data_IF_934669730447
#
_entry.id   IF_934669730447
#
_cell.length_a   1.000
_cell.length_b   1.000
_cell.length_c   1.000
_cell.angle_alpha   90.00
_cell.angle_beta   90.00
_cell.angle_gamma   90.00
#
_symmetry.space_group_name_H-M   'P 1'
#
loop_
_entity.id
_entity.type
_entity.pdbx_description
1 polymer ?
#
# COMPACT_ATOMS: atom_id res chain seq x y z
N UNK A 1 -4.48 8.88 -25.93
CA UNK A 1 -5.23 9.53 -24.65
C UNK A 1 -6.04 9.23 -23.70
N UNK A 2 -6.09 7.71 -23.09
CA UNK A 2 -7.56 7.18 -22.09
C UNK A 2 -7.45 8.42 -21.64
N UNK A 3 -9.68 8.88 -21.42
CA UNK A 3 -10.35 9.61 -21.31
C UNK A 3 -10.17 8.87 -19.46
N UNK A 4 -9.46 9.89 -18.66
CA UNK A 4 -9.34 9.41 -17.31
C UNK A 4 -10.94 9.78 -16.90
N UNK A 5 -11.17 8.28 -15.93
CA UNK A 5 -12.49 7.93 -15.28
C UNK A 5 -13.09 9.21 -15.06
N UNK A 6 -14.50 9.60 -15.13
CA UNK A 6 -14.44 10.96 -14.87
C UNK A 6 -15.01 11.43 -13.35
N UNK A 7 -14.33 10.32 -12.58
CA UNK A 7 -14.27 10.62 -11.20
C UNK A 7 -12.89 10.58 -10.36
N UNK A 8 -12.15 10.92 -11.33
CA UNK A 8 -10.26 10.25 -10.97
C UNK A 8 -9.75 11.74 -10.13
N UNK A 9 -9.51 11.72 -8.73
CA UNK A 9 -8.74 12.86 -8.00
C UNK A 9 -7.96 12.85 -9.09
N UNK A 10 -7.63 15.12 -9.07
CA UNK A 10 -6.52 15.17 -9.51
C UNK A 10 -5.22 15.25 -8.60
N UNK A 11 -3.96 14.62 -9.65
CA UNK A 11 -2.89 14.29 -8.90
C UNK A 11 -1.66 15.04 -9.36
N UNK A 12 -0.50 15.48 -8.44
CA UNK A 12 0.55 15.61 -9.19
C UNK A 12 1.62 14.70 -8.72
N UNK A 13 2.42 14.15 -9.80
CA UNK A 13 3.68 13.30 -9.11
C UNK A 13 4.72 13.94 -8.79
N UNK A 14 5.62 13.97 -7.82
CA UNK A 14 6.90 14.13 -7.50
C UNK A 14 7.99 13.20 -7.64
N UNK A 15 8.76 12.92 -7.90
CA UNK A 15 9.36 11.89 -8.00
C UNK A 15 11.30 12.49 -7.64
N UNK A 16 12.54 11.51 -6.80
CA UNK A 16 13.56 11.88 -6.92
C UNK A 16 14.53 11.02 -6.63
N UNK A 17 15.91 11.17 -7.44
CA UNK A 17 16.62 10.14 -7.58
C UNK A 17 18.52 9.86 -7.32
N UNK A 18 18.95 9.95 -6.87
CA UNK A 18 20.31 10.11 -6.90
C UNK A 18 20.85 10.09 -7.98
N UNK A 19 20.68 8.86 -8.72
CA UNK A 19 21.46 8.50 -10.40
C UNK A 19 20.93 9.56 -11.37
N UNK A 20 20.45 8.32 -11.91
CA UNK A 20 19.63 8.47 -13.49
C UNK A 20 18.40 9.35 -12.99
N UNK A 21 18.04 9.87 -14.23
CA UNK A 21 16.53 11.00 -13.56
C UNK A 21 15.08 10.19 -13.35
N UNK A 22 14.70 10.27 -12.94
CA UNK A 22 13.37 9.55 -12.37
C UNK A 22 12.78 9.69 -13.44
N UNK A 23 12.20 7.95 -13.53
CA UNK A 23 11.68 7.46 -14.60
C UNK A 23 9.82 7.09 -13.89
N UNK A 24 8.96 8.19 -14.44
CA UNK A 24 7.52 8.11 -13.82
C UNK A 24 6.35 7.63 -14.43
N UNK A 25 6.96 6.62 -15.24
CA UNK A 25 6.23 6.09 -15.81
C UNK A 25 4.89 5.04 -15.16
N UNK A 26 5.72 3.80 -14.30
CA UNK A 26 5.20 2.98 -12.80
C UNK A 26 4.66 3.72 -12.11
N UNK A 27 5.02 4.76 -11.73
CA UNK A 27 4.10 5.47 -10.67
C UNK A 27 2.45 5.46 -10.88
N UNK A 28 2.62 6.48 -12.23
CA UNK A 28 1.52 6.78 -12.86
C UNK A 28 0.86 6.24 -13.40
N UNK A 29 1.26 4.54 -13.68
CA UNK A 29 0.38 3.50 -13.58
C UNK A 29 -0.76 3.04 -13.06
N UNK A 30 0.56 3.29 -11.64
CA UNK A 30 -0.28 3.28 -9.78
C UNK A 30 -1.03 3.79 -9.44
N UNK A 31 -0.65 5.22 -9.91
CA UNK A 31 -1.81 6.25 -9.56
C UNK A 31 -2.81 5.89 -9.92
N UNK A 32 -3.03 5.63 -11.29
CA UNK A 32 -4.55 5.53 -12.28
C UNK A 32 -5.22 4.32 -11.84
N UNK A 33 -4.05 3.25 -11.32
CA UNK A 33 -5.07 2.07 -10.83
C UNK A 33 -5.39 2.24 -9.48
N UNK A 34 -5.12 3.37 -8.90
CA UNK A 34 -5.91 3.72 -7.80
C UNK A 34 -6.71 5.42 -7.47
N UNK A 35 -7.07 5.35 -8.89
CA UNK A 35 -8.22 6.31 -8.92
C UNK A 35 -7.63 7.69 -9.12
N UNK A 36 -6.31 8.12 -8.90
CA UNK A 36 -6.09 9.45 -9.53
C UNK A 36 -5.69 9.67 -11.40
N UNK A 37 -5.77 10.94 -11.18
CA UNK A 37 -5.98 11.34 -12.63
C UNK A 37 -4.46 12.30 -12.29
N UNK A 38 -3.13 11.96 -13.17
CA UNK A 38 -2.15 12.53 -13.16
C UNK A 38 -2.33 13.89 -13.70
N UNK A 39 -2.29 15.28 -13.42
CA UNK A 39 -2.08 16.68 -14.23
C UNK A 39 -1.04 17.47 -14.27
N UNK A 40 -0.07 16.45 -13.66
CA UNK A 40 1.42 17.17 -13.44
C UNK A 40 2.46 16.58 -13.22
N UNK A 41 3.65 16.81 -13.10
CA UNK A 41 4.88 16.25 -12.43
C UNK A 41 5.90 17.06 -12.04
N UNK A 42 7.01 16.72 -10.96
CA UNK A 42 7.72 17.28 -10.83
C UNK A 42 9.27 16.41 -10.47
N UNK A 43 10.02 16.22 -11.34
CA UNK A 43 10.85 15.54 -10.61
C UNK A 43 12.17 15.99 -10.90
N UNK A 44 13.38 15.29 -9.95
CA UNK A 44 14.53 15.90 -9.12
C UNK A 44 15.39 14.89 -9.18
N UNK A 45 16.75 14.91 -9.77
CA UNK A 45 17.92 14.10 -9.39
C UNK A 45 19.07 15.00 -8.56
N UNK A 46 18.83 14.05 -7.43
CA UNK A 46 19.58 15.02 -6.29
C UNK A 46 19.51 13.84 -5.53
N UNK A 47 20.69 14.04 -4.16
CA UNK A 47 20.49 13.71 -2.87
C UNK A 47 19.51 13.99 -2.22
N UNK A 48 18.98 13.12 -1.54
CA UNK A 48 17.73 13.33 -0.70
C UNK A 48 18.06 14.93 0.46
N UNK A 49 16.73 15.72 0.41
CA UNK A 49 16.81 16.29 1.26
C UNK A 49 15.79 16.29 2.24
N UNK A 50 16.43 16.40 4.44
CA UNK A 50 15.79 16.31 5.33
C UNK A 50 14.47 16.36 5.56
N UNK A 51 14.25 17.82 5.15
CA UNK A 51 12.87 18.76 5.30
C UNK A 51 11.80 17.69 4.07
N UNK A 52 12.10 17.78 2.60
CA UNK A 52 11.15 17.47 1.73
C UNK A 52 11.54 16.46 1.06
N UNK A 53 12.68 15.91 1.22
CA UNK A 53 13.32 14.89 0.23
C UNK A 53 13.63 15.46 -0.97
N UNK A 54 13.03 16.30 -1.67
CA UNK A 54 13.12 17.48 -2.69
C UNK A 54 14.20 18.31 -2.06
N UNK A 55 14.75 19.36 -3.08
CA UNK A 55 15.62 20.31 -2.38
C UNK A 55 14.50 21.70 -2.36
N UNK A 56 14.40 22.79 -1.58
CA UNK A 56 13.59 23.37 -1.31
C UNK A 56 13.07 24.41 -2.05
N UNK A 57 13.83 24.71 -3.34
CA UNK A 57 12.96 25.22 -4.44
C UNK A 57 12.25 24.38 -5.41
N UNK A 58 12.66 23.08 -5.58
CA UNK A 58 11.54 21.80 -6.56
C UNK A 58 10.68 21.46 -5.27
N UNK A 59 10.06 21.51 -4.17
CA UNK A 59 9.10 21.49 -3.06
C UNK A 59 8.15 22.91 -3.17
N UNK A 60 8.94 24.01 -3.41
CA UNK A 60 8.26 25.12 -4.01
C UNK A 60 7.49 25.23 -5.32
N UNK A 61 8.50 24.29 -6.20
CA UNK A 61 7.46 24.21 -7.83
C UNK A 61 6.55 23.58 -7.96
N UNK A 62 6.94 22.59 -6.55
CA UNK A 62 5.80 21.47 -6.83
C UNK A 62 4.52 21.87 -5.93
N UNK A 63 4.62 22.49 -5.07
CA UNK A 63 3.37 23.53 -4.77
C UNK A 63 2.88 24.43 -5.68
N UNK A 64 3.51 25.01 -5.98
CA UNK A 64 2.77 26.36 -7.08
C UNK A 64 2.51 25.26 -8.16
N UNK A 65 2.79 24.26 -8.94
CA UNK A 65 1.95 23.14 -9.77
C UNK A 65 0.97 22.41 -9.45
N UNK A 66 0.96 21.87 -8.26
CA UNK A 66 -0.07 21.70 -7.20
C UNK A 66 -1.74 22.66 -7.33
N UNK A 67 -1.01 23.95 -6.84
CA UNK A 67 -2.07 25.12 -6.76
C UNK A 67 -2.76 25.61 -8.38
N UNK A 68 -1.93 25.67 -9.29
CA UNK A 68 -2.41 26.01 -10.46
C UNK A 68 -3.27 25.07 -11.26
N UNK A 69 -2.93 23.55 -11.09
CA UNK A 69 -3.64 22.57 -11.38
C UNK A 69 -4.75 22.21 -10.52
N UNK A 70 -4.76 22.81 -9.24
CA UNK A 70 -5.77 22.51 -8.61
C UNK A 70 -6.11 20.84 -8.14
N UNK A 71 -4.57 20.30 -7.82
CA UNK A 71 -4.76 19.18 -7.24
C UNK A 71 -5.16 18.67 -5.84
N UNK A 72 -5.65 18.06 -6.02
CA UNK A 72 -5.81 17.66 -4.76
C UNK A 72 -5.15 16.14 -3.51
N UNK A 73 -4.24 15.85 -4.61
CA UNK A 73 -3.25 15.20 -4.18
C UNK A 73 -1.93 15.32 -4.86
N UNK A 74 -1.16 15.01 -4.31
CA UNK A 74 0.59 14.74 -4.41
C UNK A 74 1.13 13.24 -4.53
N UNK A 75 1.42 12.98 -5.48
CA UNK A 75 2.20 11.28 -5.35
C UNK A 75 3.69 11.36 -5.27
N UNK A 76 3.96 10.85 -4.43
CA UNK A 76 5.72 10.99 -4.03
C UNK A 76 6.48 9.62 -3.92
N UNK A 77 7.36 9.37 -5.76
CA UNK A 77 7.78 8.35 -6.17
C UNK A 77 8.86 7.79 -5.09
N UNK A 78 8.64 7.72 -4.08
CA UNK A 78 9.56 7.01 -2.59
C UNK A 78 8.92 7.18 -1.74
N UNK A 79 9.51 6.23 -0.55
CA UNK A 79 9.02 6.86 0.65
C UNK A 79 9.67 8.01 1.17
N UNK A 80 8.46 8.39 2.41
CA UNK A 80 8.86 9.89 2.80
C UNK A 80 9.00 9.40 4.37
N UNK A 81 9.49 10.08 5.44
CA UNK A 81 9.61 10.22 6.49
C UNK A 81 8.59 10.41 6.99
N UNK A 82 8.23 10.48 8.32
CA UNK A 82 7.25 11.14 8.90
C UNK A 82 6.88 12.99 8.80
N UNK A 83 8.58 13.23 9.21
CA UNK A 83 8.51 14.59 8.96
C UNK A 83 8.43 15.26 7.76
N UNK A 84 8.99 14.24 6.97
CA UNK A 84 9.03 14.75 5.27
C UNK A 84 7.77 15.28 4.86
N UNK A 85 6.81 14.29 5.23
CA UNK A 85 5.52 13.82 4.60
C UNK A 85 4.80 15.33 4.99
N UNK A 86 4.77 15.78 7.01
CA UNK A 86 3.97 16.57 7.28
C UNK A 86 5.17 18.21 6.55
N UNK A 87 6.56 17.96 6.52
CA UNK A 87 6.77 19.68 6.25
C UNK A 87 6.35 19.80 4.72
N UNK A 88 6.04 18.63 3.45
CA UNK A 88 5.38 19.11 2.18
C UNK A 88 3.80 19.22 2.43
N UNK A 89 3.31 18.70 3.56
CA UNK A 89 2.06 19.29 3.26
C UNK A 89 1.51 20.06 3.77
N UNK A 90 2.47 20.77 5.20
CA UNK A 90 2.74 22.53 5.23
C UNK A 90 2.59 23.55 4.24
N UNK A 91 4.00 23.25 3.13
CA UNK A 91 4.25 23.57 2.00
C UNK A 91 2.92 23.75 1.10
N UNK A 92 2.20 22.57 0.70
CA UNK A 92 1.28 22.27 -0.30
C UNK A 92 -0.09 23.27 -0.07
N UNK A 93 -0.75 23.64 -0.91
CA UNK A 93 -2.19 24.48 -0.49
C UNK A 93 -3.18 23.50 0.55
N UNK A 94 -3.58 24.15 1.03
CA UNK A 94 -4.95 23.98 1.93
C UNK A 94 -5.64 22.69 1.66
N UNK A 95 -5.95 21.28 1.75
CA UNK A 95 -6.72 20.13 1.46
C UNK A 95 -5.75 19.22 0.18
N UNK A 96 -4.49 19.39 -0.08
CA UNK A 96 -3.58 18.95 -0.71
C UNK A 96 -3.24 17.48 -0.15
N UNK A 97 -3.63 16.32 0.07
CA UNK A 97 -2.71 14.96 0.41
C UNK A 97 -2.06 14.70 -0.24
N UNK A 98 -0.81 14.23 1.01
CA UNK A 98 0.51 13.63 0.13
C UNK A 98 0.80 12.51 0.50
N UNK A 99 0.58 11.43 -0.53
CA UNK A 99 0.45 10.10 -0.56
C UNK A 99 2.10 9.67 -1.13
N UNK A 100 2.53 8.83 -0.08
CA UNK A 100 4.09 8.35 -0.54
C UNK A 100 3.45 6.90 -1.83
N UNK A 101 4.82 6.29 -2.03
CA UNK A 101 4.55 5.46 -2.70
C UNK A 101 4.16 4.31 -1.68
N UNK A 102 4.72 3.81 -0.48
CA UNK A 102 3.99 2.54 0.34
C UNK A 102 2.56 3.02 0.59
N UNK A 103 2.09 4.42 1.27
CA UNK A 103 0.71 4.62 1.06
C UNK A 103 0.05 4.27 0.14
N UNK A 104 0.23 4.47 -1.01
CA UNK A 104 -0.31 4.34 -2.76
C UNK A 104 -0.52 2.54 -2.74
N UNK A 105 0.28 1.96 -2.60
CA UNK A 105 0.94 0.31 -2.51
C UNK A 105 -0.44 -0.09 -1.48
N UNK A 106 -0.33 0.53 -0.30
CA UNK A 106 -1.26 0.06 0.72
C UNK A 106 -3.03 0.72 0.55
N UNK A 107 -2.93 1.73 -0.75
CA UNK A 107 -4.52 1.56 -1.28
C UNK A 107 -5.05 0.88 -2.15
N UNK A 108 -3.87 0.64 -3.04
CA UNK A 108 -3.95 -0.49 -4.39
C UNK A 108 -4.31 -1.96 -3.65
N UNK A 109 -4.25 -2.01 -2.31
CA UNK A 109 -4.10 -3.54 -1.89
C UNK A 109 -5.54 -3.90 -1.28
N UNK A 110 -6.16 -2.50 -0.58
CA UNK A 110 -7.74 -2.44 0.18
C UNK A 110 -8.56 -3.01 -0.86
N UNK A 111 -8.66 -2.97 -2.38
CA UNK A 111 -9.93 -3.90 -2.89
C UNK A 111 -9.44 -5.20 -3.39
N UNK A 112 -8.12 -5.45 -3.01
CA UNK A 112 -7.65 -6.78 -4.00
C UNK A 112 -7.76 -7.52 -2.58
N UNK A 113 -7.62 -7.33 -1.84
CA UNK A 113 -7.60 -8.88 -0.77
C UNK A 113 -8.82 -9.58 -0.25
N UNK A 114 -8.16 -10.42 -1.22
CA UNK A 114 -9.49 -11.46 -1.26
C UNK A 114 -9.56 -13.09 -0.15
N UNK A 115 -9.20 -12.30 1.11
CA UNK A 115 -8.90 -13.68 1.87
C UNK A 115 -8.74 -12.61 3.48
N UNK A 116 -9.31 -13.25 4.90
CA UNK A 116 -9.47 -13.10 5.61
C UNK A 116 -7.99 -12.62 6.58
N UNK A 117 -6.80 -13.38 5.61
CA UNK A 117 -5.49 -13.24 6.20
C UNK A 117 -4.76 -12.40 5.72
N UNK A 118 -5.16 -11.86 4.43
CA UNK A 118 -4.93 -10.80 3.50
C UNK A 118 -5.43 -9.52 3.97
N UNK A 119 -6.62 -9.33 4.46
CA UNK A 119 -7.11 -8.22 5.19
C UNK A 119 -6.94 -8.08 6.38
N UNK A 120 -6.16 -8.76 7.16
CA UNK A 120 -5.63 -8.53 8.47
C UNK A 120 -4.16 -8.28 8.43
N UNK A 121 -3.08 -8.75 7.15
CA UNK A 121 -2.01 -8.23 6.73
C UNK A 121 -2.24 -7.05 6.37
N UNK A 122 -3.08 -6.50 5.22
CA UNK A 122 -3.12 -5.18 5.09
C UNK A 122 -3.69 -3.96 6.04
N UNK A 123 -4.42 -4.56 7.03
CA UNK A 123 -4.71 -3.88 8.35
C UNK A 123 -3.64 -3.35 8.85
N UNK A 124 -2.96 -4.64 9.52
CA UNK A 124 -1.47 -4.39 10.17
C UNK A 124 -0.43 -3.45 9.28
N UNK A 125 -0.10 -3.66 8.26
CA UNK A 125 0.54 -2.90 7.20
C UNK A 125 -0.36 -1.18 7.31
N UNK A 126 -1.03 -0.91 7.59
CA UNK A 126 -1.46 0.38 7.42
C UNK A 126 -1.20 0.67 8.93
N UNK A 127 -1.42 0.12 9.93
CA UNK A 127 -1.50 0.43 11.18
C UNK A 127 -0.22 0.74 11.35
N UNK A 128 0.84 -0.25 11.04
CA UNK A 128 2.48 0.26 11.25
C UNK A 128 3.03 1.22 10.39
N UNK A 129 2.43 1.27 9.35
CA UNK A 129 2.86 2.84 8.17
C UNK A 129 2.43 4.15 9.26
N UNK A 130 0.82 4.04 9.82
CA UNK A 130 0.15 4.96 9.97
C UNK A 130 1.13 5.28 11.89
N UNK A 131 1.53 4.67 12.50
CA UNK A 131 1.65 4.72 13.72
C UNK A 131 3.14 6.08 14.00
N UNK A 132 3.91 5.34 13.06
CA UNK A 132 5.14 6.93 13.39
C UNK A 132 4.66 8.30 12.86
N UNK A 133 3.41 8.28 11.78
CA UNK A 133 2.57 9.34 11.33
C UNK A 133 2.15 10.27 12.61
N UNK A 134 1.72 9.42 13.33
CA UNK A 134 0.74 9.56 14.34
C UNK A 134 1.48 10.21 15.47
N UNK A 135 2.70 9.75 15.53
CA UNK A 135 3.64 10.16 16.48
C UNK A 135 4.25 11.48 16.53
N UNK A 136 4.77 11.40 15.28
CA UNK A 136 4.99 13.02 14.69
C UNK A 136 3.82 13.97 14.69
N UNK A 137 2.57 13.42 14.56
CA UNK A 137 1.53 14.80 14.55
C UNK A 137 1.59 14.97 15.83
N UNK A 138 1.29 14.00 16.83
CA UNK A 138 1.17 14.45 18.31
C UNK A 138 2.47 15.46 18.94
N UNK A 139 3.64 15.00 18.25
CA UNK A 139 5.13 15.52 18.81
C UNK A 139 4.92 17.21 18.13
N UNK A 140 4.38 17.66 16.87
CA UNK A 140 4.21 18.72 16.57
C UNK A 140 3.21 19.29 17.20
N UNK A 141 2.12 18.43 17.66
CA UNK A 141 0.75 19.53 18.53
C UNK A 141 1.63 19.69 19.75
N UNK A 142 2.41 19.19 20.87
CA UNK A 142 2.76 19.24 22.02
C UNK A 142 4.05 20.77 22.05
N UNK A 143 4.46 21.24 20.60
CA UNK A 143 5.02 22.06 20.55
C UNK A 143 4.66 23.24 20.44
N UNK A 144 3.16 23.18 20.06
CA UNK A 144 2.18 24.70 20.08
C UNK A 144 1.65 25.15 21.27
N UNK A 145 2.32 25.73 22.15
CA UNK A 145 1.87 26.01 23.55
C UNK A 145 0.79 25.17 23.95
N UNK A 146 0.46 24.02 23.84
CA UNK A 146 -1.07 23.04 24.45
C UNK A 146 -0.25 22.29 24.78
N UNK A 147 0.59 22.07 26.10
CA UNK A 147 1.52 21.11 26.80
C UNK A 147 0.71 20.69 28.00
N UNK A 148 -0.38 19.62 27.51
CA UNK A 148 -0.75 18.75 28.57
C UNK A 148 -2.68 18.14 27.20
N UNK A 149 -2.45 17.40 26.50
CA UNK A 149 -3.48 16.78 26.31
C UNK A 149 -3.46 15.18 26.08
N UNK A 150 -3.94 14.88 27.00
CA UNK A 150 -3.79 13.25 27.43
C UNK A 150 -4.23 12.52 25.90
N UNK A 151 -5.21 13.29 25.44
CA UNK A 151 -6.18 12.41 24.15
C UNK A 151 -4.82 11.99 22.84
N UNK A 152 -3.34 12.84 22.91
CA UNK A 152 -2.33 11.96 22.01
C UNK A 152 -2.05 11.04 22.20
N UNK A 153 -1.21 11.00 23.41
CA UNK A 153 -0.73 9.91 23.64
C UNK A 153 -1.80 8.83 24.00
N UNK A 154 -3.06 8.93 24.03
CA UNK A 154 -3.87 7.63 24.41
C UNK A 154 -4.20 6.97 22.87
N UNK A 155 -3.73 7.90 21.92
CA UNK A 155 -4.22 7.31 20.20
C UNK A 155 -2.90 6.66 20.13
N UNK A 156 -2.29 7.14 19.92
CA UNK A 156 -0.58 6.37 20.23
C UNK A 156 -0.93 4.90 20.69
N UNK A 157 -1.47 5.23 21.86
CA UNK A 157 -1.34 3.64 22.79
C UNK A 157 -2.39 2.57 22.16
N UNK A 158 -3.92 3.01 21.73
CA UNK A 158 -4.57 2.38 20.72
C UNK A 158 -4.37 1.85 19.79
N UNK A 159 -3.28 2.60 18.94
CA UNK A 159 -2.48 2.08 17.61
C UNK A 159 -1.44 1.20 17.64
N UNK A 160 -1.00 1.23 19.08
CA UNK A 160 -0.34 -0.03 19.25
C UNK A 160 -1.35 -1.01 19.90
N UNK A 161 -2.00 -1.10 20.51
CA UNK A 161 -2.84 -2.37 20.86
C UNK A 161 -3.53 -2.97 19.75
N UNK A 162 -3.86 -2.20 18.76
CA UNK A 162 -3.97 -2.66 17.32
C UNK A 162 -3.06 -3.88 16.89
N UNK A 163 -1.89 -2.89 16.74
CA UNK A 163 -0.95 -3.85 16.15
C UNK A 163 -0.38 -5.56 16.84
N UNK A 164 -0.72 -5.09 18.14
CA UNK A 164 -0.38 -5.92 18.91
C UNK A 164 -1.70 -7.29 18.72
N UNK A 165 -3.11 -6.81 18.68
CA UNK A 165 -4.25 -7.71 17.87
C UNK A 165 -4.09 -8.08 16.86
N UNK A 166 -3.56 -7.57 16.25
CA UNK A 166 -3.67 -7.68 14.52
C UNK A 166 -2.24 -8.93 14.12
N UNK A 167 -1.15 -8.83 14.76
CA UNK A 167 -0.44 -9.51 14.86
C UNK A 167 -0.61 -10.96 15.63
N UNK A 168 -1.52 -10.82 16.71
CA UNK A 168 -1.84 -12.12 17.49
C UNK A 168 -2.66 -13.02 16.29
N UNK A 169 -3.71 -12.23 15.95
CA UNK A 169 -4.60 -13.06 14.98
C UNK A 169 -4.06 -13.22 13.59
N UNK A 170 -3.01 -12.73 13.08
CA UNK A 170 -2.45 -13.07 12.50
C UNK A 170 -1.34 -14.42 12.47
N UNK A 171 -0.64 -14.53 13.84
CA UNK A 171 -0.32 -15.82 14.64
C UNK A 171 -0.95 -17.11 14.70
N UNK A 172 -2.36 -16.95 14.74
CA UNK A 172 -3.32 -18.06 14.63
C UNK A 172 -3.51 -18.71 13.34
N UNK A 173 -4.27 -17.43 12.52
CA UNK A 173 -4.13 -18.00 11.12
C UNK A 173 -3.13 -18.64 10.27
N UNK A 174 -1.46 -18.21 10.96
CA UNK A 174 -0.85 -18.90 10.21
C UNK A 174 -0.73 -20.40 11.16
N UNK A 175 -0.71 -20.81 12.54
CA UNK A 175 -0.74 -21.79 13.02
C UNK A 175 -1.78 -22.99 12.77
N UNK A 176 -3.25 -22.25 12.38
CA UNK A 176 -3.84 -23.11 11.32
C UNK A 176 -3.82 -23.22 9.98
N UNK A 177 -3.27 -22.72 9.39
CA UNK A 177 -2.16 -23.15 7.67
C UNK A 177 -1.27 -24.17 7.91
N UNK A 178 -0.82 -23.86 9.22
CA UNK A 178 0.47 -25.14 9.13
C UNK A 178 -0.12 -26.53 9.62
N UNK A 179 -0.83 -26.28 10.58
CA UNK A 179 -1.85 -27.79 11.01
C UNK A 179 -2.54 -28.46 9.38
N UNK A 180 -3.15 -27.37 8.45
CA UNK A 180 -3.98 -28.02 7.59
C UNK A 180 -2.96 -28.32 6.83
N UNK A 181 -1.84 -27.78 6.43
CA UNK A 181 -0.81 -28.10 5.50
C UNK A 181 0.19 -29.73 6.13
N UNK A 182 0.15 -29.87 7.49
CA UNK A 182 0.62 -31.00 7.81
C UNK A 182 -0.21 -32.30 7.29
N UNK A 183 -1.65 -31.98 7.90
CA UNK A 183 -2.57 -33.16 7.88
C UNK A 183 -2.60 -33.26 6.25
N UNK A 184 -2.62 -32.41 5.00
CA UNK A 184 -2.48 -32.74 3.65
C UNK A 184 -0.99 -33.42 3.38
N UNK A 185 -0.07 -33.28 3.94
CA UNK A 185 1.15 -33.66 3.59
C UNK A 185 0.69 -35.52 4.29
N UNK A 186 0.41 -35.52 5.42
CA UNK A 186 0.30 -37.07 5.63
C UNK A 186 -0.66 -37.78 5.06
N UNK A 187 -1.82 -36.88 4.27
CA UNK A 187 -2.56 -37.64 3.44
C UNK A 187 -1.83 -37.75 1.71
N UNK A 188 -0.50 -37.52 1.87
CA UNK A 188 0.05 -37.41 0.25
C UNK A 188 0.11 -36.42 -0.34
N UNK A 189 -0.29 -35.43 -0.62
CA UNK A 189 0.04 -34.17 -0.77
C UNK A 189 1.08 -33.24 -0.78
N UNK A 190 1.39 -32.92 -1.55
CA UNK A 190 2.16 -32.23 -1.80
C UNK A 190 1.84 -30.47 -2.20
N UNK A 191 2.42 -29.52 -1.72
CA UNK A 191 2.47 -28.26 -1.62
C UNK A 191 3.17 -27.18 -2.67
N UNK A 192 2.60 -26.48 -3.52
CA UNK A 192 3.34 -26.29 -4.47
C UNK A 192 2.95 -23.89 -4.84
N UNK A 193 3.65 -23.67 -4.50
CA UNK A 193 3.81 -22.07 -4.78
C UNK A 193 4.20 -21.44 -6.03
N UNK A 194 3.45 -20.77 -6.96
CA UNK A 194 4.00 -19.75 -7.91
C UNK A 194 4.08 -18.45 -7.67
N UNK A 195 5.31 -17.90 -7.60
CA UNK A 195 5.77 -16.56 -7.20
C UNK A 195 6.67 -15.78 -8.42
N UNK A 196 6.52 -14.39 -8.61
CA UNK A 196 6.93 -13.94 -10.00
C UNK A 196 6.07 -12.51 -9.65
N UNK A 197 6.69 -11.32 -10.49
CA UNK A 197 6.00 -9.85 -10.90
C UNK A 197 4.67 -10.07 -10.92
N UNK A 198 3.82 -9.25 -10.91
CA UNK A 198 2.40 -8.55 -11.41
C UNK A 198 2.81 -8.66 -12.86
N UNK A 199 1.67 -9.41 -13.30
CA UNK A 199 1.29 -9.39 -15.12
C UNK A 199 2.17 -10.40 -15.59
N UNK A 200 3.30 -11.12 -14.53
CA UNK A 200 4.16 -12.42 -15.35
C UNK A 200 3.46 -13.51 -15.61
N UNK A 201 1.84 -13.39 -15.88
CA UNK A 201 1.05 -14.71 -16.06
C UNK A 201 1.21 -16.04 -15.28
N UNK A 202 1.46 -15.85 -14.08
CA UNK A 202 1.53 -16.63 -13.10
C UNK A 202 -0.06 -17.31 -12.62
N UNK A 203 -1.47 -16.07 -13.03
CA UNK A 203 -2.93 -16.64 -13.25
C UNK A 203 -2.73 -17.55 -13.94
N UNK A 204 -2.79 -17.12 -15.34
CA UNK A 204 -3.23 -18.09 -16.19
C UNK A 204 -2.26 -19.54 -16.34
N UNK A 205 -0.85 -19.47 -15.93
CA UNK A 205 -0.10 -20.69 -15.99
C UNK A 205 -1.29 -21.48 -14.90
N UNK A 206 -1.03 -21.00 -13.46
CA UNK A 206 -2.11 -21.52 -12.74
C UNK A 206 -3.69 -22.18 -13.26
N UNK A 207 -3.95 -21.52 -14.24
CA UNK A 207 -5.63 -22.28 -14.72
C UNK A 207 -5.18 -23.09 -15.84
N UNK A 208 -4.33 -22.92 -16.28
CA UNK A 208 -3.98 -23.91 -17.52
C UNK A 208 -4.12 -25.00 -16.98
N UNK A 209 -2.61 -25.63 -15.73
CA UNK A 209 -2.78 -26.62 -14.65
C UNK A 209 -3.67 -26.97 -14.27
N UNK A 210 -4.67 -26.17 -13.77
CA UNK A 210 -6.11 -26.96 -13.23
C UNK A 210 -6.77 -27.33 -14.36
N UNK A 211 -7.03 -27.16 -15.43
CA UNK A 211 -7.59 -27.00 -16.41
C UNK A 211 -6.87 -28.90 -17.40
N UNK A 212 -5.67 -28.73 -17.35
CA UNK A 212 -5.38 -30.35 -17.37
C UNK A 212 -5.26 -31.68 -16.95
N UNK A 213 -5.66 -31.10 -15.27
CA UNK A 213 -6.02 -32.04 -14.11
C UNK A 213 -7.86 -32.66 -14.28
N UNK A 214 -8.42 -32.17 -14.86
CA UNK A 214 -10.08 -32.32 -15.34
C UNK A 214 -9.98 -33.83 -16.58
N UNK A 215 -8.64 -34.45 -16.83
CA UNK A 215 -8.71 -35.64 -17.47
C UNK A 215 -9.26 -36.87 -16.95
N UNK A 216 -10.21 -37.51 -17.53
CA UNK A 216 -11.13 -38.54 -16.71
C UNK A 216 -10.59 -39.77 -16.63
N UNK A 217 -8.86 -39.80 -17.23
CA UNK A 217 -8.43 -41.04 -16.49
C UNK A 217 -7.69 -40.89 -15.24
N UNK A 218 -8.03 -40.09 -14.31
CA UNK A 218 -7.64 -39.94 -12.61
C UNK A 218 -9.23 -40.29 -12.01
N UNK A 219 -10.42 -39.80 -12.69
CA UNK A 219 -11.34 -40.39 -12.15
C UNK A 219 -12.27 -41.87 -11.43
N UNK A 220 -11.75 -42.02 -10.69
CA UNK A 220 -12.61 -42.78 -9.42
C UNK A 220 -12.18 -43.29 -8.45
N UNK A 221 -10.76 -42.69 -7.86
CA UNK A 221 -10.80 -43.32 -6.31
C UNK A 221 -10.52 -42.08 -5.04
N UNK A 222 -10.46 -41.22 -5.86
CA UNK A 222 -10.52 -39.78 -4.19
C UNK A 222 -11.90 -39.04 -4.59
N UNK A 223 -12.78 -39.45 -3.50
CA UNK A 223 -13.83 -38.31 -3.34
C UNK A 223 -13.59 -37.46 -3.47
N UNK A 224 -14.10 -36.38 -4.10
CA UNK A 224 -14.28 -35.20 -4.63
C UNK A 224 -14.43 -34.86 -3.30
N UNK A 225 -13.10 -33.43 -2.66
CA UNK A 225 -13.89 -32.09 -1.80
C UNK A 225 -14.77 -31.34 -2.60
N UNK A 226 -16.01 -31.14 -2.47
CA UNK A 226 -16.47 -30.60 -2.01
C UNK A 226 -16.33 -28.76 -2.12
N UNK A 227 -15.80 -27.75 -3.44
CA UNK A 227 -15.61 -26.46 -3.25
C UNK A 227 -16.18 -25.87 -3.14
N UNK A 228 -17.71 -25.98 -3.04
CA UNK A 228 -18.75 -24.97 -2.32
C UNK A 228 -18.71 -24.79 -1.31
N UNK A 229 -17.82 -24.66 -0.15
CA UNK A 229 -18.12 -24.02 0.98
C UNK A 229 -17.05 -23.20 1.54
N UNK A 230 -16.82 -22.07 1.38
CA UNK A 230 -16.09 -21.19 2.73
C UNK A 230 -16.66 -20.08 2.64
N UNK A 231 -17.57 -19.91 2.95
CA UNK A 231 -18.47 -18.29 3.08
C UNK A 231 -19.17 -18.56 4.37
N UNK A 232 -18.31 -18.40 5.55
CA UNK A 232 -18.72 -18.43 6.73
C UNK A 232 -18.05 -17.78 7.83
#
# INVERSE_FOLDING_TARGET
MDPAAPDATPAVVAARSEGEPPDTAEIRELAAAAGYAVVGEVTQRRREDPTYDLGRGKAEELMRLAADAGAEAVIYDGGLSPGQTFSLGDLLPPGTAVIDRPRLVLELFADAADSRAADRQLELARLRYELPRLREAVARDASEDVRLQPEGDSRVLDVEKRIESAERALGEIADDRAARRAERRDAGFDLVALAGDTNAGKSTLARRLADEVDDPEFGDEAGAPDVRRADA
#
